data_IF_295491087442
#
_entry.id   IF_295491087442
#
_cell.length_a   1.000
_cell.length_b   1.000
_cell.length_c   1.000
_cell.angle_alpha   90.00
_cell.angle_beta   90.00
_cell.angle_gamma   90.00
#
_symmetry.space_group_name_H-M   'P 1'
#
loop_
_entity.id
_entity.type
_entity.pdbx_description
1 polymer ?
#
# COMPACT_ATOMS: atom_id res chain seq x y z
N UNK A 1 -33.98 -15.71 -12.75
CA UNK A 1 -32.66 -15.43 -11.97
C UNK A 1 -32.70 -15.29 -10.88
N UNK A 2 -32.22 -15.69 -10.10
CA UNK A 2 -32.14 -15.56 -8.38
C UNK A 2 -31.35 -14.60 -7.83
N UNK A 3 -31.22 -14.19 -6.80
CA UNK A 3 -30.84 -12.94 -6.16
C UNK A 3 -29.41 -13.01 -5.33
N UNK A 4 -28.31 -12.83 -5.83
CA UNK A 4 -27.26 -13.55 -5.17
C UNK A 4 -26.62 -12.37 -4.01
N UNK A 5 -27.62 -11.65 -3.56
CA UNK A 5 -26.48 -10.76 -3.18
C UNK A 5 -26.27 -10.59 -1.55
N UNK A 6 -26.97 -11.68 -0.88
CA UNK A 6 -27.10 -12.15 0.63
C UNK A 6 -25.33 -13.28 0.36
N UNK A 7 -25.28 -14.02 -0.63
CA UNK A 7 -23.99 -14.95 -0.62
C UNK A 7 -22.57 -14.08 -0.79
N UNK A 8 -23.23 -13.00 -1.92
CA UNK A 8 -21.86 -12.21 -2.00
C UNK A 8 -21.30 -11.53 -1.27
N UNK A 9 -21.95 -11.14 0.01
CA UNK A 9 -21.93 -10.53 1.19
C UNK A 9 -21.05 -11.39 2.38
N UNK A 10 -21.72 -12.40 2.67
CA UNK A 10 -21.12 -13.39 3.00
C UNK A 10 -19.68 -13.70 2.92
N UNK A 11 -19.25 -14.20 1.73
CA UNK A 11 -18.46 -14.64 0.90
C UNK A 11 -17.04 -13.61 0.78
N UNK A 12 -17.98 -12.21 0.47
CA UNK A 12 -16.87 -10.81 0.80
C UNK A 12 -16.47 -11.20 2.29
N UNK A 13 -16.95 -11.13 3.57
CA UNK A 13 -16.67 -11.32 4.70
C UNK A 13 -15.59 -11.93 5.25
N UNK A 14 -16.42 -13.70 5.00
CA UNK A 14 -15.52 -14.97 5.29
C UNK A 14 -13.86 -14.79 4.55
N UNK A 15 -14.01 -14.56 3.29
CA UNK A 15 -12.45 -14.25 2.55
C UNK A 15 -11.85 -12.90 2.79
N UNK A 16 -12.59 -12.32 3.77
CA UNK A 16 -11.58 -11.01 3.79
C UNK A 16 -11.86 -9.93 2.74
N UNK A 17 -11.86 -10.02 1.83
CA UNK A 17 -12.60 -9.41 0.45
C UNK A 17 -13.32 -8.04 0.35
N UNK A 18 -12.88 -7.09 -0.32
CA UNK A 18 -14.05 -6.24 -0.87
C UNK A 18 -15.65 -7.52 -2.40
N UNK A 19 -16.79 -6.83 -2.19
CA UNK A 19 -17.27 -7.86 -3.03
C UNK A 19 -16.98 -7.71 -4.55
N UNK A 20 -16.28 -6.75 -4.99
CA UNK A 20 -15.47 -6.71 -6.68
C UNK A 20 -14.77 -7.65 -6.88
N UNK A 21 -14.03 -8.63 -5.67
CA UNK A 21 -12.69 -9.55 -6.05
C UNK A 21 -13.50 -10.99 -5.36
N UNK A 22 -14.68 -11.32 -5.66
CA UNK A 22 -15.96 -12.49 -5.36
C UNK A 22 -16.06 -12.80 -6.32
N UNK A 23 -15.93 -13.65 -6.67
CA UNK A 23 -16.32 -14.87 -8.05
C UNK A 23 -17.14 -15.72 -7.48
N UNK A 24 -18.65 -15.84 -8.24
CA UNK A 24 -19.31 -17.09 -8.39
C UNK A 24 -19.55 -17.67 -9.58
N UNK A 25 -19.96 -18.67 -9.62
CA UNK A 25 -19.61 -19.63 -10.93
C UNK A 25 -21.38 -19.91 -11.12
N UNK A 26 -21.47 -19.53 -12.60
CA UNK A 26 -22.87 -18.63 -13.19
C UNK A 26 -23.54 -20.49 -13.51
N UNK A 27 -22.83 -21.17 -13.77
CA UNK A 27 -23.48 -22.48 -14.05
C UNK A 27 -24.07 -22.81 -12.36
N UNK A 28 -23.59 -22.81 -11.42
CA UNK A 28 -24.29 -23.36 -10.58
C UNK A 28 -24.88 -22.80 -9.13
N UNK A 29 -25.61 -21.43 -9.80
CA UNK A 29 -26.18 -20.59 -9.09
C UNK A 29 -27.24 -21.34 -8.61
N UNK A 30 -28.14 -22.33 -8.37
CA UNK A 30 -29.06 -23.22 -7.94
C UNK A 30 -28.30 -23.51 -6.21
N UNK A 31 -27.69 -24.35 -6.54
CA UNK A 31 -26.30 -24.70 -4.93
C UNK A 31 -25.93 -23.56 -4.44
N UNK A 32 -25.25 -22.04 -5.03
CA UNK A 32 -25.23 -21.34 -4.42
C UNK A 32 -25.89 -20.33 -3.95
N UNK A 33 -27.34 -20.36 -4.32
CA UNK A 33 -28.46 -19.76 -3.87
C UNK A 33 -28.93 -20.48 -2.57
N UNK A 34 -28.94 -21.83 -2.38
CA UNK A 34 -29.44 -22.83 -1.11
C UNK A 34 -28.57 -22.47 0.01
N UNK A 35 -27.03 -21.92 -0.29
CA UNK A 35 -26.13 -21.74 0.85
C UNK A 35 -26.42 -20.31 1.84
N UNK A 36 -27.09 -19.89 2.75
CA UNK A 36 -27.54 -19.23 3.51
C UNK A 36 -26.12 -19.28 4.87
N UNK A 37 -25.53 -19.73 5.15
CA UNK A 37 -24.82 -19.64 6.35
C UNK A 37 -23.24 -19.35 6.12
N UNK A 38 -22.59 -18.86 6.95
CA UNK A 38 -21.19 -19.02 6.54
C UNK A 38 -20.41 -19.93 6.53
N UNK A 39 -20.81 -20.86 7.02
CA UNK A 39 -20.28 -21.88 6.99
C UNK A 39 -20.44 -23.07 5.81
N UNK A 40 -21.62 -23.06 5.12
CA UNK A 40 -21.70 -23.58 3.97
C UNK A 40 -20.91 -22.85 3.13
N UNK A 41 -21.05 -21.26 2.89
CA UNK A 41 -20.18 -20.68 2.49
C UNK A 41 -18.94 -21.22 2.53
N UNK A 42 -18.24 -21.18 3.50
CA UNK A 42 -16.93 -21.99 3.49
C UNK A 42 -16.60 -23.25 2.90
N UNK A 43 -17.33 -23.96 2.73
CA UNK A 43 -17.69 -25.15 1.95
C UNK A 43 -17.06 -25.06 0.74
N UNK A 44 -18.64 -24.12 -0.09
CA UNK A 44 -18.16 -23.76 -1.48
C UNK A 44 -16.80 -22.95 -1.95
N UNK A 45 -16.23 -22.31 -0.79
CA UNK A 45 -15.24 -21.98 -1.31
C UNK A 45 -13.94 -23.16 -1.63
N UNK A 46 -14.54 -23.97 -0.51
CA UNK A 46 -13.13 -25.14 -0.38
C UNK A 46 -13.68 -26.16 -1.51
N UNK A 47 -14.62 -26.16 -2.21
CA UNK A 47 -15.22 -26.75 -2.86
C UNK A 47 -15.02 -26.18 -4.34
N UNK A 48 -14.40 -24.78 -4.66
CA UNK A 48 -13.97 -24.24 -5.65
C UNK A 48 -15.15 -23.17 -6.23
N UNK A 49 -16.45 -23.47 -5.87
CA UNK A 49 -17.48 -22.62 -6.49
C UNK A 49 -17.46 -21.27 -6.16
N UNK A 50 -16.99 -20.87 -4.90
CA UNK A 50 -16.56 -19.40 -5.05
C UNK A 50 -14.85 -19.06 -4.79
N UNK A 51 -14.59 -18.53 -5.77
CA UNK A 51 -13.06 -17.89 -6.28
C UNK A 51 -13.13 -16.56 -5.87
N UNK A 52 -11.66 -16.28 -4.73
CA UNK A 52 -11.35 -14.90 -4.78
C UNK A 52 -10.40 -14.56 -6.21
N UNK A 53 -11.17 -13.89 -7.13
CA UNK A 53 -10.46 -13.40 -8.07
C UNK A 53 -9.14 -12.37 -7.49
N UNK A 54 -7.82 -12.82 -8.24
CA UNK A 54 -6.57 -11.72 -8.50
C UNK A 54 -6.49 -10.87 -8.22
N UNK A 55 -5.79 -9.90 -7.48
CA UNK A 55 -5.71 -8.57 -7.32
C UNK A 55 -5.12 -7.47 -9.38
N UNK A 56 -5.64 -6.37 -9.55
CA UNK A 56 -4.80 -6.07 -10.63
C UNK A 56 -3.98 -5.48 -10.47
N UNK A 57 -2.63 -5.40 -11.22
CA UNK A 57 -1.56 -5.39 -10.69
C UNK A 57 -1.13 -3.83 -11.26
N UNK A 58 -0.62 -3.25 -10.32
CA UNK A 58 -0.14 -2.02 -11.00
C UNK A 58 1.80 -2.25 -10.69
N UNK A 59 1.73 -2.39 -11.99
CA UNK A 59 3.52 -2.90 -11.99
C UNK A 59 4.13 -1.89 -11.43
N UNK A 60 5.12 -1.56 -10.90
CA UNK A 60 6.16 -1.06 -10.38
C UNK A 60 7.40 -0.86 -11.14
N UNK A 61 7.75 -1.41 -12.14
CA UNK A 61 8.57 -1.94 -13.22
C UNK A 61 9.30 -0.40 -13.53
N UNK A 62 8.30 1.02 -14.22
CA UNK A 62 8.61 1.70 -15.18
C UNK A 62 9.21 3.18 -13.38
N UNK A 63 8.69 2.56 -12.54
CA UNK A 63 9.13 3.68 -11.43
C UNK A 63 10.55 3.03 -10.65
N UNK A 64 10.87 1.57 -10.92
CA UNK A 64 12.44 1.18 -10.17
C UNK A 64 12.87 1.81 -11.30
N UNK A 65 12.75 1.30 -12.95
CA UNK A 65 13.91 1.91 -13.58
C UNK A 65 13.99 3.57 -13.72
N UNK A 66 13.47 4.20 -13.56
CA UNK A 66 13.40 5.56 -13.27
C UNK A 66 14.62 5.82 -12.04
N UNK A 67 14.08 5.40 -10.78
CA UNK A 67 14.51 5.34 -9.38
C UNK A 67 16.10 5.05 -9.86
N UNK A 68 16.52 4.28 -10.49
CA UNK A 68 17.74 3.48 -10.85
C UNK A 68 18.91 4.20 -11.96
N UNK A 69 17.95 4.90 -12.55
CA UNK A 69 18.36 6.38 -13.54
C UNK A 69 18.50 7.51 -12.81
N UNK A 70 17.87 8.33 -11.90
CA UNK A 70 18.08 8.88 -10.96
C UNK A 70 19.22 8.72 -9.78
N UNK A 71 19.04 7.57 -9.36
CA UNK A 71 20.65 6.98 -8.46
C UNK A 71 21.74 7.39 -9.68
N UNK A 72 21.63 6.66 -10.39
CA UNK A 72 22.43 7.04 -11.86
C UNK A 72 23.17 8.73 -11.92
N UNK A 73 22.76 9.83 -11.45
CA UNK A 73 22.65 11.50 -11.83
C UNK A 73 21.59 11.29 -13.04
N UNK A 74 20.65 10.31 -13.78
CA UNK A 74 19.88 10.95 -14.85
C UNK A 74 18.57 11.47 -14.54
N UNK A 75 18.23 12.51 -15.34
CA UNK A 75 17.43 13.06 -14.82
C UNK A 75 16.97 13.76 -13.72
N UNK A 76 17.99 14.48 -13.64
CA UNK A 76 18.25 15.10 -12.17
C UNK A 76 18.43 16.91 -12.59
N UNK A 77 18.45 17.58 -14.29
CA UNK A 77 18.87 18.67 -14.69
C UNK A 77 18.13 19.60 -13.85
N UNK A 78 18.14 20.81 -14.18
CA UNK A 78 17.73 22.00 -13.68
C UNK A 78 16.34 22.03 -14.41
N UNK A 79 16.40 21.68 -15.44
CA UNK A 79 14.55 21.79 -16.42
C UNK A 79 13.45 20.64 -16.00
N UNK A 80 14.72 19.80 -15.13
CA UNK A 80 13.70 18.53 -14.17
C UNK A 80 12.90 19.09 -12.30
N UNK A 81 13.12 20.08 -12.08
CA UNK A 81 13.01 20.41 -10.52
C UNK A 81 12.12 21.38 -10.75
N UNK A 82 10.98 21.46 -9.68
CA UNK A 82 10.24 22.15 -9.74
C UNK A 82 9.96 22.92 -8.45
N UNK A 83 9.89 23.68 -7.81
CA UNK A 83 10.05 23.90 -6.29
C UNK A 83 10.98 25.22 -5.98
N UNK A 84 10.79 25.65 -4.92
CA UNK A 84 11.56 26.64 -4.78
C UNK A 84 13.28 26.77 -4.64
N UNK A 85 13.72 26.43 -6.19
CA UNK A 85 15.18 26.85 -6.36
C UNK A 85 16.22 25.48 -5.38
N UNK A 86 16.82 24.79 -6.93
CA UNK A 86 18.04 24.00 -6.24
C UNK A 86 18.46 23.51 -5.00
N UNK A 87 17.85 23.29 -4.31
CA UNK A 87 18.20 22.40 -3.33
C UNK A 87 17.83 20.92 -3.05
N UNK A 88 18.77 19.93 -3.27
CA UNK A 88 17.92 18.58 -2.40
C UNK A 88 18.34 18.16 -1.45
N UNK A 89 18.71 19.01 -0.57
CA UNK A 89 18.69 18.84 0.69
C UNK A 89 18.57 20.91 1.64
N UNK A 90 17.76 20.68 2.34
CA UNK A 90 17.04 21.92 2.73
C UNK A 90 17.70 22.26 4.41
N UNK A 91 18.48 22.69 4.60
CA UNK A 91 18.95 23.25 5.80
C UNK A 91 18.94 22.48 7.46
N UNK A 92 20.46 22.06 7.35
CA UNK A 92 21.23 22.11 9.03
C UNK A 92 22.71 22.24 8.77
N UNK A 93 23.28 23.17 8.94
CA UNK A 93 23.28 24.12 10.72
C UNK A 93 23.92 25.58 9.84
N UNK A 94 24.66 25.68 11.05
CA UNK A 94 25.64 27.09 11.19
C UNK A 94 27.16 26.70 10.92
N UNK A 95 27.34 27.97 10.53
CA UNK A 95 28.68 28.51 10.68
C UNK A 95 28.80 29.34 12.03
N UNK A 96 30.10 29.01 12.85
CA UNK A 96 30.34 30.49 13.43
C UNK A 96 31.43 30.28 14.12
N UNK A 97 33.11 29.97 13.22
CA UNK A 97 33.68 30.25 13.74
C UNK A 97 34.06 31.75 14.74
N UNK A 98 34.32 31.68 15.47
CA UNK A 98 34.96 33.28 16.42
C UNK A 98 34.84 33.24 17.74
N UNK A 99 35.76 33.43 18.51
CA UNK A 99 36.42 33.22 19.76
C UNK A 99 36.27 32.35 20.80
N UNK A 100 37.52 32.14 21.30
CA UNK A 100 38.11 31.33 22.35
C UNK A 100 37.80 31.89 23.84
N UNK A 101 37.69 31.09 25.21
CA UNK A 101 37.60 32.10 26.41
C UNK A 101 35.98 32.36 26.96
N UNK A 102 35.47 31.06 27.68
CA UNK A 102 34.63 31.04 28.85
C UNK A 102 35.06 29.40 29.26
N UNK A 103 36.25 29.44 30.95
CA UNK A 103 36.09 28.30 31.34
C UNK A 103 35.09 28.05 32.17
N UNK A 104 34.49 26.35 32.35
CA UNK A 104 33.25 26.29 33.69
C UNK A 104 33.65 26.20 35.08
N UNK A 105 33.66 27.76 35.56
CA UNK A 105 33.97 27.38 36.98
C UNK A 105 33.49 26.16 37.73
N UNK A 106 33.90 25.48 38.45
CA UNK A 106 32.92 24.27 39.04
C UNK A 106 32.38 24.65 40.50
N UNK A 107 30.96 24.59 40.21
CA UNK A 107 30.04 24.13 41.45
C UNK A 107 29.50 23.13 41.48
N UNK A 108 30.66 22.98 43.33
CA UNK A 108 30.02 22.12 44.03
C UNK A 108 28.81 22.37 44.72
N UNK A 109 28.13 21.42 44.82
CA UNK A 109 26.93 21.06 44.87
C UNK A 109 26.91 20.24 46.73
N UNK A 110 26.49 20.91 47.74
CA UNK A 110 26.25 20.02 48.54
C UNK A 110 25.70 18.70 49.23
#
# INVERSE_FOLDING_TARGET
MSMLRLQKRLASSVLRCGKKKVWLDPNETNEIANANSRQQIRKLIKDGLIIRKPVTVHSRARCRKNTLARRKGRHMGIGKSEGYSQCPNAREGHMDEENEDFAPAAQKIP
#
